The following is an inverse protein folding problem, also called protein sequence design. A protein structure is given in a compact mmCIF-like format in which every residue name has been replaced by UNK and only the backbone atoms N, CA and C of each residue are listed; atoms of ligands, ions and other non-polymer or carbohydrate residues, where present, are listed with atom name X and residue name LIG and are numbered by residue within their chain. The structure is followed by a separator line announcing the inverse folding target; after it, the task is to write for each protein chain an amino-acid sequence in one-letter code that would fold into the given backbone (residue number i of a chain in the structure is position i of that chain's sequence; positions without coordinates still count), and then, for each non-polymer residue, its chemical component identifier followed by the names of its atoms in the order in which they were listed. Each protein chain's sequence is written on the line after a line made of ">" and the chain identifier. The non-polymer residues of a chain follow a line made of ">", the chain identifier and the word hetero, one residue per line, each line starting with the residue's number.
data_IF_244156283101
#
_entry.id   IF_244156283101
#
_cell.length_a   1.000
_cell.length_b   1.000
_cell.length_c   1.000
_cell.angle_alpha   90.00
_cell.angle_beta   90.00
_cell.angle_gamma   90.00
#
_symmetry.space_group_name_H-M   'P 1'
#
loop_
_entity.id
_entity.type
_entity.pdbx_description
1 polymer ?
#
# COMPACT_ATOMS: atom_id res chain seq x y z
N UNK A 1 24.22 -2.78 -6.71
CA UNK A 1 25.16 -1.31 -6.16
C UNK A 1 25.09 -0.67 -4.73
N UNK A 2 25.88 -0.32 -4.33
CA UNK A 2 26.16 0.18 -2.89
C UNK A 2 26.36 1.72 -2.84
N UNK A 3 25.60 2.07 -1.69
CA UNK A 3 25.71 3.17 -1.13
C UNK A 3 26.42 3.29 0.03
N UNK A 4 27.59 3.93 0.64
CA UNK A 4 28.22 3.64 1.66
C UNK A 4 28.31 5.32 1.84
N UNK A 5 28.31 5.48 3.27
CA UNK A 5 28.62 6.64 4.12
C UNK A 5 28.67 6.81 5.66
N UNK A 6 29.52 7.65 5.91
CA UNK A 6 29.31 7.90 7.56
C UNK A 6 28.96 8.86 8.01
N UNK A 7 27.31 9.14 8.18
CA UNK A 7 26.44 10.32 8.86
C UNK A 7 26.66 10.39 10.40
N UNK A 8 26.25 11.42 10.64
CA UNK A 8 26.21 11.69 12.25
C UNK A 8 25.01 11.27 12.94
N UNK A 9 26.23 10.81 14.34
CA UNK A 9 24.72 9.66 14.89
C UNK A 9 24.04 11.10 15.67
N UNK A 10 22.92 10.36 14.61
CA UNK A 10 21.80 11.36 15.14
C UNK A 10 21.18 11.07 17.00
N UNK A 11 21.57 10.32 17.48
CA UNK A 11 21.64 9.84 19.04
C UNK A 11 22.64 10.95 19.67
N UNK A 12 23.87 11.36 19.53
CA UNK A 12 24.29 12.04 20.30
C UNK A 12 24.82 13.49 19.38
N UNK A 13 24.13 13.72 18.48
CA UNK A 13 24.37 14.93 17.31
C UNK A 13 25.89 14.98 17.13
N UNK A 14 26.85 14.16 16.60
CA UNK A 14 27.82 14.14 16.29
C UNK A 14 28.97 13.76 17.43
N UNK A 15 28.74 14.12 18.70
CA UNK A 15 29.61 14.49 19.43
C UNK A 15 30.48 13.28 20.29
N UNK A 16 29.61 11.76 19.90
CA UNK A 16 30.08 10.99 20.35
C UNK A 16 29.83 10.68 21.98
N UNK A 17 28.97 11.21 22.88
CA UNK A 17 29.06 11.83 23.84
C UNK A 17 27.10 11.98 23.83
N UNK A 18 26.74 11.23 25.10
CA UNK A 18 25.55 11.67 25.44
C UNK A 18 24.74 11.77 27.01
N UNK A 19 24.60 13.04 27.31
CA UNK A 19 23.94 13.21 28.17
C UNK A 19 22.40 13.61 28.42
N UNK A 20 21.99 12.87 29.13
CA UNK A 20 20.92 12.38 29.07
C UNK A 20 19.69 13.21 30.51
N UNK A 21 19.08 12.32 30.93
CA UNK A 21 18.12 12.99 32.34
C UNK A 21 18.80 12.50 33.81
N UNK A 22 19.91 11.12 33.35
CA UNK A 22 20.67 10.76 34.67
C UNK A 22 21.75 11.57 33.99
N UNK A 23 22.31 12.36 34.08
CA UNK A 23 23.74 12.68 34.29
C UNK A 23 23.59 14.74 34.72
N UNK A 24 24.25 15.10 35.30
CA UNK A 24 24.57 16.20 35.21
C UNK A 24 25.08 17.23 34.46
N UNK A 25 24.91 18.53 34.08
CA UNK A 25 25.42 19.88 32.64
C UNK A 25 26.98 19.45 32.45
N UNK A 26 27.84 18.78 33.57
CA UNK A 26 29.06 18.70 33.34
C UNK A 26 29.50 17.33 33.15
N UNK A 27 28.73 16.22 33.03
CA UNK A 27 29.03 15.27 32.59
C UNK A 27 28.45 14.16 31.86
N UNK A 28 29.11 13.46 31.09
CA UNK A 28 28.49 12.67 29.65
C UNK A 28 28.49 11.25 29.47
N UNK A 29 28.88 10.45 29.32
CA UNK A 29 28.91 9.10 29.19
C UNK A 29 28.91 8.65 27.55
N UNK A 30 29.96 7.77 26.45
CA UNK A 30 29.93 6.90 25.73
C UNK A 30 28.37 7.25 25.41
N UNK A 31 28.18 7.47 24.38
CA UNK A 31 27.33 7.52 23.44
C UNK A 31 26.81 6.40 22.66
N UNK A 32 25.88 5.48 23.36
CA UNK A 32 25.49 3.82 22.81
C UNK A 32 25.50 3.25 21.90
N UNK A 33 24.99 4.06 20.66
CA UNK A 33 24.86 4.02 19.50
C UNK A 33 26.11 4.47 18.82
N UNK A 34 26.70 5.00 18.17
CA UNK A 34 28.02 5.54 17.53
C UNK A 34 29.36 4.60 18.26
N UNK A 35 28.73 3.97 19.64
CA UNK A 35 30.20 3.63 20.59
C UNK A 35 31.61 4.97 20.97
N UNK A 36 30.85 5.94 21.06
CA UNK A 36 31.86 7.40 20.75
C UNK A 36 32.57 8.06 19.97
N UNK A 37 32.73 7.13 18.92
CA UNK A 37 32.65 7.59 17.71
C UNK A 37 32.56 9.06 17.32
N UNK A 38 30.88 9.25 17.49
CA UNK A 38 30.14 10.55 16.46
C UNK A 38 29.25 10.29 15.21
N UNK A 39 29.57 9.14 14.54
CA UNK A 39 28.87 8.50 13.44
C UNK A 39 28.25 7.30 13.16
N UNK A 40 27.07 7.50 12.49
CA UNK A 40 27.03 5.60 12.18
C UNK A 40 27.36 5.63 10.81
N UNK A 41 27.86 4.37 10.72
CA UNK A 41 28.02 4.19 8.89
C UNK A 41 26.40 3.16 8.66
N UNK A 42 26.33 4.14 7.25
CA UNK A 42 24.78 3.49 6.65
C UNK A 42 25.64 3.06 5.29
N UNK A 43 24.76 1.39 5.07
CA UNK A 43 25.28 0.77 4.36
C UNK A 43 24.37 0.39 3.61
N UNK A 44 23.87 0.58 2.58
CA UNK A 44 22.44 -0.11 1.45
C UNK A 44 22.99 -0.21 0.01
N UNK A 45 22.28 -1.33 0.16
CA UNK A 45 22.28 -2.51 -0.96
C UNK A 45 21.21 -2.37 -2.05
N UNK A 46 21.40 -1.63 -3.31
CA UNK A 46 19.97 -1.69 -3.55
C UNK A 46 20.73 -2.09 -5.08
N UNK A 47 19.75 -2.71 -5.82
CA UNK A 47 19.85 -3.12 -7.65
C UNK A 47 18.93 -1.87 -8.27
N UNK A 48 19.65 -1.30 -9.10
CA UNK A 48 18.92 0.00 -10.59
C UNK A 48 17.83 -1.08 -10.63
N UNK A 49 16.46 -0.46 -10.91
CA UNK A 49 15.87 0.11 -11.04
C UNK A 49 15.94 -0.09 -13.08
N UNK A 50 16.11 -1.04 -13.54
CA UNK A 50 16.21 -0.79 -15.46
C UNK A 50 14.76 -1.62 -16.13
N UNK A 51 14.07 -1.38 -15.27
CA UNK A 51 12.46 -1.56 -15.97
C UNK A 51 11.87 -3.00 -15.19
N UNK A 52 10.22 -2.93 -15.60
CA UNK A 52 9.84 -4.39 -14.79
C UNK A 52 10.16 -5.19 -15.33
N UNK A 53 10.53 -6.28 -14.58
CA UNK A 53 10.93 -7.44 -15.19
C UNK A 53 9.61 -8.38 -15.26
N UNK A 54 9.65 -9.31 -15.92
CA UNK A 54 8.48 -10.18 -16.35
C UNK A 54 7.85 -11.09 -15.12
N UNK A 55 6.88 -11.20 -15.00
CA UNK A 55 6.47 -12.55 -13.91
C UNK A 55 5.42 -13.97 -14.73
N UNK A 56 6.41 -14.70 -14.62
CA UNK A 56 5.91 -16.10 -15.48
C UNK A 56 4.64 -16.60 -14.88
N UNK A 57 3.56 -16.93 -15.73
CA UNK A 57 2.60 -17.62 -14.61
C UNK A 57 1.51 -16.67 -14.79
N UNK A 58 1.70 -15.24 -14.32
CA UNK A 58 0.45 -14.24 -14.49
C UNK A 58 -0.15 -13.91 -15.65
N UNK A 59 -1.52 -14.52 -15.70
CA UNK A 59 -2.63 -14.57 -16.92
C UNK A 59 -3.29 -12.89 -16.22
N UNK A 60 -3.69 -12.04 -15.37
CA UNK A 60 -4.18 -11.19 -15.14
C UNK A 60 -3.89 -10.34 -14.12
N UNK A 61 -3.91 -8.91 -14.19
CA UNK A 61 -3.45 -8.14 -12.56
C UNK A 61 -4.85 -7.32 -12.54
N UNK A 62 -4.44 -6.96 -11.11
CA UNK A 62 -5.46 -6.40 -10.37
C UNK A 62 -5.32 -4.95 -10.12
N UNK A 63 -5.79 -3.96 -10.09
CA UNK A 63 -5.48 -2.96 -9.43
C UNK A 63 -5.13 -2.64 -7.73
N UNK A 64 -5.74 -3.78 -7.14
CA UNK A 64 -5.16 -3.85 -5.38
C UNK A 64 -6.55 -4.91 -5.57
N UNK A 65 -6.35 -5.53 -3.80
CA UNK A 65 -6.88 -6.35 -3.04
C UNK A 65 -7.79 -6.37 -1.78
N UNK A 66 -9.03 -5.77 -1.76
CA UNK A 66 -9.28 -5.25 -0.35
C UNK A 66 -9.58 -6.62 0.09
N UNK A 67 -9.00 -7.77 0.25
CA UNK A 67 -8.94 -8.31 1.43
C UNK A 67 -10.02 -9.99 1.14
N UNK A 68 -9.82 -9.84 -0.37
CA UNK A 68 -10.56 -11.08 -0.70
C UNK A 68 -9.36 -12.16 -1.70
N UNK A 69 -10.12 -13.68 -1.42
CA UNK A 69 -9.33 -15.15 -2.04
C UNK A 69 -9.54 -14.53 -3.64
N UNK A 70 -8.32 -14.26 -4.49
CA UNK A 70 -8.48 -14.36 -6.09
C UNK A 70 -7.99 -15.88 -6.25
N UNK A 71 -8.62 -16.01 -7.66
CA UNK A 71 -8.12 -17.53 -7.86
C UNK A 71 -8.80 -17.93 -8.94
N UNK A 72 -8.67 -19.08 -10.39
CA UNK A 72 -9.64 -19.52 -11.00
C UNK A 72 -10.13 -20.69 -9.75
N UNK A 73 -11.39 -21.10 -10.38
CA UNK A 73 -11.99 -22.65 -9.78
C UNK A 73 -13.41 -22.98 -10.56
N UNK A 74 -13.95 -23.99 -10.34
CA UNK A 74 -14.82 -24.21 -10.50
C UNK A 74 -16.19 -23.21 -10.77
N UNK A 75 -16.41 -22.18 -10.40
CA UNK A 75 -17.15 -21.27 -10.00
C UNK A 75 -17.00 -19.86 -10.71
N UNK A 76 -15.16 -19.33 -10.98
CA UNK A 76 -14.75 -18.09 -11.29
C UNK A 76 -13.61 -17.98 -11.69
N UNK A 77 -13.66 -17.87 -12.75
CA UNK A 77 -12.68 -17.11 -13.46
C UNK A 77 -11.88 -16.16 -13.15
N UNK A 78 -10.60 -15.56 -13.56
CA UNK A 78 -9.63 -14.30 -13.04
C UNK A 78 -10.48 -13.32 -13.75
N UNK A 79 -11.50 -13.83 -14.97
CA UNK A 79 -12.16 -12.36 -15.69
C UNK A 79 -13.19 -12.09 -14.36
N UNK A 80 -14.23 -12.47 -13.97
CA UNK A 80 -14.91 -12.17 -12.96
C UNK A 80 -14.74 -11.44 -11.87
N UNK A 81 -13.39 -11.39 -11.58
CA UNK A 81 -12.77 -10.76 -10.47
C UNK A 81 -12.40 -8.56 -11.23
N UNK A 82 -12.44 -8.49 -12.04
CA UNK A 82 -11.95 -6.98 -13.16
C UNK A 82 -11.27 -7.30 -13.21
N UNK A 83 -9.73 -6.41 -12.97
CA UNK A 83 -8.61 -6.16 -13.44
C UNK A 83 -8.59 -5.97 -15.13
N UNK A 84 -7.30 -6.33 -15.60
CA UNK A 84 -6.59 -6.24 -16.87
C UNK A 84 -5.87 -7.31 -17.18
N UNK A 85 -5.55 -7.40 -18.44
CA UNK A 85 -4.76 -8.67 -19.20
C UNK A 85 -3.19 -8.19 -18.54
N UNK A 86 -2.40 -8.91 -18.34
CA UNK A 86 -0.77 -9.13 -17.84
C UNK A 86 -0.43 -7.79 -19.50
N UNK A 87 -0.80 -8.16 -20.54
CA UNK A 87 -0.43 -7.61 -21.65
C UNK A 87 -0.66 -6.08 -21.58
N UNK A 88 -2.16 -5.83 -21.00
CA UNK A 88 -1.93 -4.50 -21.15
C UNK A 88 -1.57 -3.31 -19.79
N UNK A 89 -1.46 -4.53 -18.95
CA UNK A 89 -0.57 -3.60 -18.03
C UNK A 89 0.51 -3.31 -18.08
N UNK A 90 1.39 -4.51 -18.78
CA UNK A 90 2.50 -4.24 -19.71
C UNK A 90 2.96 -3.28 -20.80
N UNK A 91 1.85 -2.77 -21.09
CA UNK A 91 1.58 -1.83 -21.85
C UNK A 91 1.25 -0.68 -21.38
N UNK A 92 1.04 -0.13 -20.14
CA UNK A 92 0.52 1.18 -19.58
C UNK A 92 -0.73 1.46 -20.08
N UNK A 93 -1.62 0.58 -20.04
CA UNK A 93 -3.01 1.22 -20.69
C UNK A 93 -3.93 1.67 -19.42
N UNK A 94 -3.35 1.15 -17.92
CA UNK A 94 -4.39 1.83 -16.62
C UNK A 94 -5.18 0.88 -16.82
N UNK A 95 -6.48 0.90 -15.53
CA UNK A 95 -7.77 -0.10 -15.17
C UNK A 95 -8.84 1.07 -15.41
N UNK A 96 -9.27 0.35 -16.67
CA UNK A 96 -10.87 1.17 -16.87
C UNK A 96 -11.82 0.57 -15.93
N UNK A 97 -12.68 1.65 -15.92
CA UNK A 97 -14.39 1.39 -15.17
C UNK A 97 -14.70 0.01 -15.60
N UNK A 98 -14.91 -0.54 -14.40
CA UNK A 98 -15.31 -1.90 -14.65
C UNK A 98 -14.44 -3.25 -13.91
N UNK A 99 -13.39 -2.22 -14.04
CA UNK A 99 -12.32 -3.58 -13.23
C UNK A 99 -12.22 -3.61 -11.78
N UNK A 100 -13.31 -3.31 -11.23
CA UNK A 100 -13.33 -2.62 -9.35
C UNK A 100 -13.81 -3.84 -8.93
N UNK A 101 -13.62 -5.03 -9.20
CA UNK A 101 -13.99 -6.48 -8.55
C UNK A 101 -15.73 -6.18 -8.13
N UNK A 102 -16.29 -5.67 -8.55
CA UNK A 102 -17.64 -5.40 -8.02
C UNK A 102 -18.43 -6.49 -8.50
N UNK A 103 -18.28 -8.05 -7.99
CA UNK A 103 -18.87 -9.02 -8.03
C UNK A 103 -18.93 -9.07 -6.84
N UNK A 104 -17.32 -8.36 -6.03
CA UNK A 104 -17.15 -9.10 -4.64
C UNK A 104 -16.54 -8.24 -3.84
N UNK A 105 -17.00 -6.81 -4.09
CA UNK A 105 -16.76 -5.33 -3.30
C UNK A 105 -17.54 -4.51 -3.40
N UNK A 106 -17.66 -3.70 -2.52
CA UNK A 106 -18.59 -2.21 -2.89
C UNK A 106 -17.33 -0.91 -3.26
N UNK A 107 -18.08 -0.06 -3.86
CA UNK A 107 -17.06 1.46 -3.41
C UNK A 107 -16.18 1.84 -2.59
N UNK A 108 -17.10 2.00 -1.76
CA UNK A 108 -16.78 2.17 -0.07
C UNK A 108 -15.51 1.45 0.87
N UNK A 109 -15.26 0.14 0.30
CA UNK A 109 -14.51 -0.52 0.42
C UNK A 109 -12.97 -0.49 -0.41
N UNK A 110 -13.96 -0.69 -1.69
CA UNK A 110 -12.18 -1.07 -2.34
C UNK A 110 -11.57 0.55 -2.63
N UNK A 111 -12.72 1.67 -2.76
CA UNK A 111 -11.60 3.20 -2.63
C UNK A 111 -10.45 2.94 -1.51
N UNK A 112 -10.92 2.61 -0.26
CA UNK A 112 -9.82 2.46 0.62
C UNK A 112 -8.12 1.97 0.18
N UNK A 113 -8.12 0.89 -1.09
CA UNK A 113 -7.16 0.38 -1.46
C UNK A 113 -6.62 0.80 -2.39
N UNK A 114 -7.58 1.39 -3.36
CA UNK A 114 -7.18 2.42 -4.49
C UNK A 114 -6.82 3.63 -3.59
N UNK A 115 -7.15 4.84 -3.83
CA UNK A 115 -7.36 6.03 -3.54
C UNK A 115 -8.51 6.20 -2.28
N UNK A 116 -7.85 7.09 -1.44
CA UNK A 116 -8.97 7.12 -0.23
C UNK A 116 -9.67 8.24 -0.50
N UNK A 117 -9.17 9.70 -0.86
CA UNK A 117 -9.83 10.49 -1.59
C UNK A 117 -11.00 9.96 -2.13
N UNK A 118 -11.34 9.47 -2.87
CA UNK A 118 -12.63 8.81 -3.98
C UNK A 118 -13.67 7.94 -3.33
N UNK A 119 -12.93 7.70 -1.81
CA UNK A 119 -13.98 6.28 -1.10
C UNK A 119 -15.25 7.65 -0.96
N UNK A 120 -16.40 6.69 -1.76
CA UNK A 120 -17.43 7.47 -1.40
C UNK A 120 -17.74 7.33 0.03
N UNK A 121 -18.51 8.82 0.26
CA UNK A 121 -19.23 9.35 1.19
C UNK A 121 -20.64 9.44 2.21
N UNK A 122 -21.22 8.07 1.75
CA UNK A 122 -22.54 7.97 1.48
C UNK A 122 -23.29 7.67 3.26
N UNK A 123 -23.90 8.84 3.39
CA UNK A 123 -24.33 8.50 5.18
C UNK A 123 -25.04 7.13 5.39
N UNK A 124 -25.56 6.15 4.55
CA UNK A 124 -26.16 4.83 4.55
C UNK A 124 -24.59 3.97 4.92
N UNK A 125 -23.20 4.27 4.59
CA UNK A 125 -22.11 3.43 4.97
C UNK A 125 -21.51 3.34 6.01
N UNK A 126 -22.24 2.58 7.43
CA UNK A 126 -21.92 3.17 8.44
C UNK A 126 -19.94 2.26 8.66
N UNK A 127 -19.39 3.40 9.26
CA UNK A 127 -18.28 3.26 10.15
C UNK A 127 -18.27 1.80 10.99
N UNK A 128 -17.75 0.75 10.98
CA UNK A 128 -17.75 -0.70 11.78
C UNK A 128 -18.46 -1.58 11.41
N UNK A 129 -18.08 -2.95 10.91
CA UNK A 129 -18.51 -4.18 10.89
C UNK A 129 -17.99 -4.46 9.57
N UNK A 130 -18.07 -6.04 9.27
CA UNK A 130 -17.47 -6.84 8.21
C UNK A 130 -18.32 -6.67 7.19
N UNK A 131 -17.54 -6.89 5.56
CA UNK A 131 -18.43 -6.57 4.82
C UNK A 131 -19.47 -7.00 4.53
N UNK A 132 -19.78 -8.44 4.92
CA UNK A 132 -20.90 -9.27 5.04
C UNK A 132 -22.34 -8.68 5.60
N UNK A 133 -21.58 -8.02 7.03
CA UNK A 133 -22.79 -7.46 7.64
C UNK A 133 -23.38 -6.23 7.05
N UNK A 134 -22.91 -5.70 6.09
CA UNK A 134 -23.69 -4.06 5.64
C UNK A 134 -25.15 -4.24 4.61
N UNK A 135 -25.89 -3.60 5.38
CA UNK A 135 -27.55 -3.57 4.71
C UNK A 135 -27.30 -4.10 3.34
N UNK A 136 -26.37 -3.40 2.30
CA UNK A 136 -26.57 -2.96 1.06
C UNK A 136 -25.60 -4.66 0.54
N UNK A 137 -25.20 -5.27 1.36
CA UNK A 137 -23.99 -6.34 0.77
C UNK A 137 -25.02 -7.23 -0.89
N UNK A 138 -26.20 -7.62 -0.21
CA UNK A 138 -26.71 -8.25 -1.42
C UNK A 138 -27.33 -7.44 -2.44
N UNK A 139 -27.23 -6.25 -2.45
CA UNK A 139 -27.55 -4.95 -3.64
C UNK A 139 -26.50 -3.99 -3.62
N UNK A 140 -24.75 -4.87 -3.42
CA UNK A 140 -23.75 -4.06 -3.66
C UNK A 140 -23.79 -3.34 -5.28
N UNK A 141 -23.90 -4.21 -6.40
CA UNK A 141 -24.36 -3.77 -8.06
C UNK A 141 -24.80 -2.09 -7.99
N UNK A 142 -25.64 -1.65 -6.83
CA UNK A 142 -26.72 -0.83 -6.63
C UNK A 142 -26.16 0.54 -6.82
N UNK A 143 -25.26 0.38 -5.24
CA UNK A 143 -23.63 1.37 -5.09
C UNK A 143 -22.60 1.38 -5.90
N UNK A 144 -22.58 0.21 -6.33
CA UNK A 144 -21.80 0.31 -7.74
C UNK A 144 -22.01 1.47 -8.94
N UNK A 145 -23.80 1.44 -9.29
CA UNK A 145 -24.69 2.08 -10.15
C UNK A 145 -24.19 3.70 -9.91
N UNK A 146 -24.43 3.64 -8.39
CA UNK A 146 -24.85 5.01 -7.52
C UNK A 146 -23.58 5.78 -7.61
N UNK A 147 -22.30 5.20 -7.50
CA UNK A 147 -20.74 5.35 -8.01
C UNK A 147 -20.34 5.82 -8.83
N UNK A 148 -20.94 4.92 -9.65
CA UNK A 148 -20.57 5.25 -11.45
C UNK A 148 -21.50 6.34 -12.02
N UNK A 149 -22.65 6.93 -11.49
CA UNK A 149 -23.54 8.23 -11.42
C UNK A 149 -22.62 9.48 -10.84
N UNK A 150 -22.14 9.17 -10.01
CA UNK A 150 -21.47 10.14 -8.93
C UNK A 150 -20.31 10.55 -9.70
N UNK A 151 -19.24 9.48 -10.29
CA UNK A 151 -17.97 9.90 -10.95
C UNK A 151 -17.79 9.61 -12.30
N UNK A 152 -18.95 9.62 -12.93
CA UNK A 152 -18.79 9.46 -14.55
C UNK A 152 -18.66 10.96 -14.79
N UNK A 153 -17.84 11.58 -15.27
CA UNK A 153 -17.19 12.90 -16.14
C UNK A 153 -16.91 11.95 -17.42
#
# INVERSE_FOLDING_TARGET
>A
MKIEFDQECSSCSGTGLYSGIGEDKSTAIVCHHCKGTGKSHFEHHYNEFTGRKPKHGIKRVYQSNPGIGIGENEKYSLEDFGGISHSDWDADKGFPQGSEMRIFTCPAWWYQGVNYELKPNWDECRLGGTFSSCNEFGRKHECWRKWDKENNK
#
